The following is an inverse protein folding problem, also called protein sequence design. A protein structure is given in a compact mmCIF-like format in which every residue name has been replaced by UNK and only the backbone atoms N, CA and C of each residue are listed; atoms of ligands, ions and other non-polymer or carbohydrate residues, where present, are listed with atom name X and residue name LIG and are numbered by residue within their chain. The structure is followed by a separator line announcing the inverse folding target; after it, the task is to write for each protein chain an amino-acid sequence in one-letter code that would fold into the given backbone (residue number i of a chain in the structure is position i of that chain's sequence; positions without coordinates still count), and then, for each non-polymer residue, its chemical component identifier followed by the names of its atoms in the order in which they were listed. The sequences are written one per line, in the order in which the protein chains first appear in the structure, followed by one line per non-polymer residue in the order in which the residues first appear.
data_IF_403832582792
#
_entry.id   IF_403832582792
#
_cell.length_a   1.000
_cell.length_b   1.000
_cell.length_c   1.000
_cell.angle_alpha   90.00
_cell.angle_beta   90.00
_cell.angle_gamma   90.00
#
_symmetry.space_group_name_H-M   'P 1'
#
loop_
_entity.id
_entity.type
_entity.pdbx_description
1 polymer ?
#
# COMPACT_ATOMS: atom_id res chain seq x y z
N UNK A 1 -3.97 -24.49 16.34
CA UNK A 1 -3.66 -23.63 15.86
C UNK A 1 -2.65 -22.82 14.96
N UNK A 2 -3.25 -23.10 13.58
CA UNK A 2 -2.73 -22.75 12.64
C UNK A 2 -1.46 -20.96 12.55
N UNK A 3 -0.88 -20.48 12.28
CA UNK A 3 -0.26 -18.82 12.34
C UNK A 3 -1.60 -18.80 11.05
N UNK A 4 -2.42 -18.12 11.47
CA UNK A 4 -3.24 -17.13 10.73
C UNK A 4 -2.73 -15.95 9.63
N UNK A 5 -3.02 -15.81 8.60
CA UNK A 5 -2.34 -14.75 7.66
C UNK A 5 -3.65 -13.25 8.27
N UNK A 6 -3.36 -12.83 8.79
CA UNK A 6 -3.90 -11.33 9.07
C UNK A 6 -4.49 -10.85 8.02
N UNK A 7 -5.58 -10.67 7.43
CA UNK A 7 -6.07 -9.87 6.52
C UNK A 7 -7.53 -9.23 6.65
N UNK A 8 -7.84 -7.97 6.38
CA UNK A 8 -9.01 -7.85 6.41
C UNK A 8 -10.21 -8.12 6.14
N UNK A 9 -9.66 -9.05 4.65
CA UNK A 9 -10.72 -10.20 4.37
C UNK A 9 -11.28 -11.18 5.28
N UNK A 10 -10.52 -11.29 6.17
CA UNK A 10 -10.74 -12.38 7.63
C UNK A 10 -12.19 -12.20 8.00
N UNK A 11 -12.80 -10.84 8.62
CA UNK A 11 -13.85 -10.16 8.91
C UNK A 11 -15.11 -10.46 7.85
N UNK A 12 -14.53 -10.59 6.30
CA UNK A 12 -15.63 -10.68 5.23
C UNK A 12 -16.18 -12.37 5.17
N UNK A 13 -16.71 -12.78 6.16
CA UNK A 13 -17.47 -14.15 5.93
C UNK A 13 -17.34 -14.54 4.58
N UNK A 14 -17.91 -13.89 3.36
CA UNK A 14 -18.24 -14.65 2.27
C UNK A 14 -16.71 -14.40 1.11
N UNK A 15 -16.13 -13.58 1.35
CA UNK A 15 -14.82 -13.51 1.05
C UNK A 15 -13.63 -14.81 1.68
N UNK A 16 -13.77 -14.66 3.39
CA UNK A 16 -12.92 -15.26 3.85
C UNK A 16 -13.61 -17.63 3.36
N UNK A 17 -14.12 -17.55 3.64
CA UNK A 17 -14.91 -19.06 3.32
C UNK A 17 -15.60 -19.32 2.15
N UNK A 18 -15.36 -18.71 0.89
CA UNK A 18 -15.23 -18.14 -0.51
C UNK A 18 -14.29 -18.26 -1.75
N UNK A 19 -14.69 -18.39 -2.47
CA UNK A 19 -13.71 -19.02 -3.95
C UNK A 19 -12.33 -17.59 -4.12
N UNK A 20 -12.77 -16.39 -3.30
CA UNK A 20 -12.49 -15.15 -3.78
C UNK A 20 -10.77 -15.36 -2.68
N UNK A 21 -11.36 -16.21 -1.31
CA UNK A 21 -10.22 -15.96 -0.35
C UNK A 21 -9.10 -17.00 -1.00
N UNK A 22 -9.38 -18.05 -2.05
CA UNK A 22 -8.14 -18.74 -2.47
C UNK A 22 -7.37 -18.39 -4.01
N UNK A 23 -8.42 -17.18 -4.18
CA UNK A 23 -8.20 -16.49 -5.96
C UNK A 23 -7.01 -15.03 -5.78
N UNK A 24 -7.81 -14.39 -4.13
CA UNK A 24 -7.49 -13.23 -4.51
C UNK A 24 -6.31 -12.17 -2.88
N UNK A 25 -6.34 -13.82 -1.79
CA UNK A 25 -6.09 -13.46 -0.91
C UNK A 25 -4.48 -14.04 -0.75
N UNK A 26 -3.24 -13.71 -1.05
CA UNK A 26 -2.21 -14.43 -1.42
C UNK A 26 -1.19 -14.20 -0.06
N UNK A 27 -0.71 -15.47 0.51
CA UNK A 27 -0.23 -15.33 1.71
C UNK A 27 1.44 -14.72 1.77
N UNK A 28 2.27 -15.18 0.64
CA UNK A 28 3.18 -14.69 0.54
C UNK A 28 3.75 -13.27 -0.20
N UNK A 29 3.57 -12.12 0.19
CA UNK A 29 3.86 -10.84 -0.32
C UNK A 29 4.77 -10.56 -1.25
N UNK A 30 6.12 -11.35 -1.31
CA UNK A 30 6.62 -11.43 -2.33
C UNK A 30 6.78 -11.86 -3.87
N UNK A 31 4.96 -12.63 -4.09
CA UNK A 31 4.79 -13.00 -4.79
C UNK A 31 4.07 -11.71 -6.24
N UNK A 32 3.94 -10.66 -5.59
CA UNK A 32 3.66 -9.40 -6.23
C UNK A 32 4.78 -9.00 -7.20
N UNK A 33 6.27 -9.47 -7.04
CA UNK A 33 7.46 -8.91 -7.54
C UNK A 33 7.44 -10.12 -8.96
N UNK A 34 6.86 -11.18 -8.64
CA UNK A 34 7.24 -12.44 -9.79
C UNK A 34 5.93 -12.22 -10.88
N UNK A 35 4.25 -11.48 -9.88
CA UNK A 35 3.41 -11.29 -11.17
C UNK A 35 3.32 -10.27 -11.61
N UNK A 36 4.31 -8.96 -11.06
CA UNK A 36 4.47 -8.14 -12.18
C UNK A 36 5.38 -8.28 -13.54
N UNK A 37 6.54 -9.00 -12.80
CA UNK A 37 7.55 -9.54 -13.95
C UNK A 37 6.94 -10.73 -15.03
N UNK A 38 5.87 -11.15 -14.52
CA UNK A 38 5.15 -11.66 -15.59
C UNK A 38 3.94 -11.59 -15.88
N UNK A 39 3.50 -9.95 -16.08
CA UNK A 39 2.65 -9.49 -16.74
C UNK A 39 1.42 -10.18 -16.47
N UNK A 40 0.85 -10.26 -14.73
CA UNK A 40 -0.27 -10.84 -14.15
C UNK A 40 -0.17 -9.64 -12.69
N UNK A 41 0.18 -8.27 -13.01
CA UNK A 41 -0.22 -7.45 -11.86
C UNK A 41 -1.89 -7.08 -12.07
N UNK A 42 -2.76 -7.05 -10.99
CA UNK A 42 -4.28 -6.80 -11.51
C UNK A 42 -4.55 -5.50 -10.92
N UNK A 43 -5.91 -4.99 -11.48
CA UNK A 43 -5.73 -3.70 -11.81
C UNK A 43 -5.52 -2.91 -10.19
N UNK A 44 -6.24 -3.60 -8.97
CA UNK A 44 -5.74 -2.97 -7.83
C UNK A 44 -5.07 -4.07 -7.39
N UNK A 45 -3.90 -3.81 -6.24
CA UNK A 45 -3.09 -4.74 -5.26
C UNK A 45 -3.11 -3.67 -4.34
N UNK A 46 -3.39 -4.61 -3.14
CA UNK A 46 -3.06 -4.57 -1.73
C UNK A 46 -1.75 -5.46 -1.56
N UNK A 47 -0.58 -4.83 -1.13
CA UNK A 47 0.43 -5.00 -0.36
C UNK A 47 0.82 -4.87 0.84
N UNK A 48 1.22 -5.66 1.82
CA UNK A 48 1.62 -5.57 2.90
C UNK A 48 3.19 -6.38 3.39
N UNK A 49 3.91 -6.15 3.64
CA UNK A 49 5.24 -6.76 3.75
C UNK A 49 4.78 -7.34 4.90
N UNK A 50 6.08 -8.82 4.95
CA UNK A 50 6.27 -9.42 6.12
C UNK A 50 7.21 -8.94 7.42
N UNK A 51 6.41 -9.46 8.30
CA UNK A 51 7.14 -8.68 9.52
C UNK A 51 8.49 -8.03 10.02
N UNK A 52 9.12 -8.98 9.52
CA UNK A 52 10.89 -8.81 9.53
C UNK A 52 11.12 -7.67 7.98
N UNK A 53 10.18 -7.39 7.18
CA UNK A 53 10.17 -6.45 6.32
C UNK A 53 9.32 -5.37 5.83
N UNK A 54 8.82 -5.41 7.43
CA UNK A 54 8.06 -4.07 7.89
C UNK A 54 9.01 -2.96 7.98
N UNK A 55 8.08 -2.13 8.72
CA UNK A 55 9.01 -0.93 9.57
C UNK A 55 8.26 -1.03 10.91
N UNK A 56 7.75 -2.05 10.69
CA UNK A 56 7.30 -2.22 12.48
C UNK A 56 8.49 -2.27 13.63
N UNK A 57 7.90 -1.70 14.79
CA UNK A 57 9.54 -1.69 15.84
C UNK A 57 9.44 -3.67 16.23
N UNK A 58 10.51 -3.64 16.99
CA UNK A 58 11.17 -4.92 17.32
C UNK A 58 11.10 -6.50 15.88
N UNK A 59 10.79 -5.69 14.72
CA UNK A 59 11.12 -6.63 14.38
C UNK A 59 12.70 -6.79 13.87
N UNK A 60 13.20 -6.56 14.33
CA UNK A 60 15.14 -6.77 14.36
C UNK A 60 15.69 -6.24 13.21
N UNK A 61 15.07 -6.17 12.17
CA UNK A 61 15.17 -5.25 11.03
C UNK A 61 15.17 -4.11 10.19
N UNK A 62 15.73 -3.62 9.15
CA UNK A 62 15.60 -2.20 8.48
C UNK A 62 15.36 -2.67 7.53
N UNK A 63 14.72 -3.89 6.74
CA UNK A 63 14.64 -3.88 5.37
C UNK A 63 13.31 -2.96 4.73
N UNK A 64 12.37 -2.53 5.46
CA UNK A 64 11.06 -2.06 5.05
C UNK A 64 11.50 -1.41 3.89
N UNK A 65 12.01 -0.07 3.89
CA UNK A 65 12.47 0.89 2.43
C UNK A 65 12.97 -0.39 1.54
N UNK A 66 13.64 -0.95 1.83
CA UNK A 66 13.78 -2.29 0.52
C UNK A 66 13.13 -2.92 -0.03
N UNK A 67 11.77 -3.05 0.59
CA UNK A 67 11.00 -3.50 0.21
C UNK A 67 9.89 -2.95 -0.90
N UNK A 68 9.37 -1.80 -0.12
CA UNK A 68 8.60 -0.74 -0.90
C UNK A 68 9.87 -0.23 -1.55
N UNK A 69 11.29 -0.04 -2.23
CA UNK A 69 11.68 0.19 -3.29
C UNK A 69 11.68 -0.84 -4.39
N UNK A 70 11.56 -2.10 -3.80
CA UNK A 70 11.79 -3.15 -4.35
C UNK A 70 10.55 -3.40 -5.37
N UNK A 71 9.33 -3.19 -5.11
CA UNK A 71 7.74 -3.34 -5.32
C UNK A 71 8.05 -1.95 -6.47
N UNK A 72 8.11 -0.76 -5.66
CA UNK A 72 8.17 0.45 -6.92
C UNK A 72 9.35 0.32 -8.13
N UNK A 73 10.32 -0.49 -7.82
CA UNK A 73 11.26 -0.35 -8.82
C UNK A 73 11.10 -1.64 -9.90
N UNK A 74 10.11 -2.53 -9.35
CA UNK A 74 9.34 -3.79 -10.04
C UNK A 74 8.42 -2.99 -11.28
N UNK A 75 7.51 -2.26 -10.77
CA UNK A 75 6.28 -1.71 -11.30
C UNK A 75 6.90 -0.30 -12.11
N UNK A 76 7.96 -0.30 -11.67
CA UNK A 76 8.60 1.19 -12.82
C UNK A 76 9.79 0.77 -13.65
N UNK A 77 9.53 -0.36 -13.64
CA UNK A 77 10.63 -1.07 -15.08
C UNK A 77 10.04 -1.77 -15.70
N UNK A 78 8.44 -2.29 -15.53
CA UNK A 78 7.86 -2.55 -16.34
C UNK A 78 6.73 -2.53 -16.50
N UNK A 79 6.40 -2.94 -17.79
CA UNK A 79 4.77 -2.41 -18.54
C UNK A 79 3.94 -1.84 -17.72
N UNK A 80 4.11 -2.08 -17.11
CA UNK A 80 2.82 -1.14 -15.84
C UNK A 80 3.44 -0.09 -15.42
N UNK A 81 4.33 0.52 -15.77
CA UNK A 81 4.85 2.07 -15.11
C UNK A 81 3.56 2.91 -15.93
N UNK A 82 3.74 3.50 -17.08
CA UNK A 82 2.54 4.39 -17.57
C UNK A 82 1.44 3.80 -17.48
N UNK A 83 0.71 3.48 -16.25
CA UNK A 83 -0.56 3.61 -16.13
C UNK A 83 -0.92 2.92 -14.86
N UNK A 84 0.52 3.02 -13.90
CA UNK A 84 0.11 2.87 -12.70
C UNK A 84 0.16 4.08 -11.68
N UNK A 85 -0.72 3.91 -10.52
CA UNK A 85 -0.26 4.74 -9.07
C UNK A 85 -0.28 4.11 -7.95
N UNK A 86 0.98 4.32 -7.47
CA UNK A 86 1.57 3.32 -5.57
C UNK A 86 1.39 4.12 -5.36
N UNK A 87 0.54 3.77 -3.73
CA UNK A 87 0.58 4.76 -2.81
C UNK A 87 0.91 3.71 -1.63
N UNK A 88 2.03 4.22 -1.15
CA UNK A 88 2.77 3.83 0.17
C UNK A 88 2.20 4.48 1.55
N UNK A 89 2.08 3.84 2.52
CA UNK A 89 1.67 4.28 3.39
C UNK A 89 1.80 3.40 4.44
N UNK A 90 1.40 3.83 5.74
CA UNK A 90 1.42 3.39 7.12
C UNK A 90 0.21 2.81 7.68
N UNK A 91 -0.19 1.67 8.12
CA UNK A 91 -1.37 1.45 8.66
C UNK A 91 -1.55 2.04 10.32
N UNK A 92 -0.44 1.93 11.01
CA UNK A 92 -0.68 3.18 11.88
C UNK A 92 0.94 3.90 12.87
N UNK A 93 1.03 4.42 13.52
CA UNK A 93 1.86 5.36 14.07
C UNK A 93 2.93 4.50 14.88
N UNK A 94 2.61 3.68 15.03
CA UNK A 94 3.51 2.46 16.08
C UNK A 94 4.05 3.19 17.63
N UNK A 95 3.53 4.03 18.08
CA UNK A 95 3.63 4.62 19.25
C UNK A 95 4.87 5.87 19.23
N UNK A 96 5.07 6.47 18.01
CA UNK A 96 5.85 7.45 17.94
C UNK A 96 5.24 9.12 18.15
N UNK A 97 6.06 9.55 18.58
CA UNK A 97 5.32 11.20 18.66
C UNK A 97 5.35 11.50 17.72
N UNK A 98 4.29 12.11 17.23
CA UNK A 98 4.08 13.13 16.45
C UNK A 98 2.75 14.69 16.91
N UNK A 99 3.66 15.73 16.26
CA UNK A 99 3.76 17.00 16.86
C UNK A 99 2.11 17.93 16.76
N UNK A 100 1.62 17.02 15.51
CA UNK A 100 -0.04 17.34 15.70
C UNK A 100 -0.95 16.52 16.16
N UNK A 101 -2.09 17.38 17.16
CA UNK A 101 -2.73 16.50 17.79
C UNK A 101 -3.65 15.60 17.04
N UNK A 102 -3.78 14.32 16.87
CA UNK A 102 -4.80 13.65 16.44
C UNK A 102 -6.45 14.70 15.75
N UNK A 103 -6.94 14.14 14.90
CA UNK A 103 -8.34 15.46 14.26
C UNK A 103 -8.91 15.34 15.16
N UNK A 104 -9.40 13.88 15.82
CA UNK A 104 -10.15 13.27 16.60
C UNK A 104 -9.65 11.85 17.17
N UNK A 105 -9.94 12.85 18.94
CA UNK A 105 -9.46 11.65 19.56
C UNK A 105 -10.39 10.77 20.46
N UNK A 106 -11.12 10.10 19.29
CA UNK A 106 -12.38 9.33 19.84
C UNK A 106 -11.80 8.16 19.24
N UNK A 107 -12.48 6.92 19.52
CA UNK A 107 -12.75 5.26 18.80
C UNK A 107 -12.68 5.04 17.63
N UNK A 108 -13.86 6.31 17.11
CA UNK A 108 -13.82 6.37 15.59
C UNK A 108 -13.21 7.55 14.82
N UNK A 109 -12.42 7.92 15.41
CA UNK A 109 -11.50 9.19 14.90
C UNK A 109 -10.26 8.72 13.59
N UNK A 110 -9.93 9.81 13.42
CA UNK A 110 -8.69 9.39 12.10
C UNK A 110 -7.28 9.25 12.93
N UNK A 111 -7.16 9.31 14.17
CA UNK A 111 -6.12 8.73 15.01
C UNK A 111 -4.63 10.18 14.93
N UNK A 112 -3.55 9.44 15.51
CA UNK A 112 -2.64 10.50 14.77
C UNK A 112 -2.10 9.94 13.01
N UNK A 113 -1.17 11.41 12.61
CA UNK A 113 -0.46 11.36 11.06
C UNK A 113 0.28 10.33 10.78
N UNK A 114 0.15 10.04 9.97
CA UNK A 114 0.75 8.74 8.73
C UNK A 114 1.71 9.47 7.64
N UNK A 115 2.60 9.57 7.47
CA UNK A 115 2.79 9.47 5.91
C UNK A 115 2.49 8.98 5.19
N UNK A 116 2.37 9.99 3.80
CA UNK A 116 2.11 9.10 2.63
C UNK A 116 2.45 9.46 1.51
N UNK A 117 3.29 8.35 0.90
CA UNK A 117 3.89 8.59 -0.88
C UNK A 117 3.06 8.27 -2.12
N UNK A 118 2.80 9.28 -2.63
CA UNK A 118 2.19 8.85 -4.03
C UNK A 118 3.18 8.94 -5.17
N UNK A 119 3.08 7.36 -6.05
CA UNK A 119 4.30 7.67 -6.66
C UNK A 119 3.64 6.94 -7.93
N UNK A 120 3.76 8.06 -8.66
CA UNK A 120 3.15 7.78 -10.53
C UNK A 120 3.68 8.21 -11.72
N UNK A 121 3.84 7.98 -12.62
CA UNK A 121 4.32 8.91 -13.74
C UNK A 121 3.34 10.01 -13.92
N UNK A 122 2.26 9.87 -13.44
CA UNK A 122 1.29 11.30 -13.46
C UNK A 122 1.03 11.88 -11.94
N UNK A 123 1.72 11.29 -10.76
CA UNK A 123 2.45 12.22 -9.60
C UNK A 123 2.56 13.74 -10.02
N UNK A 124 2.50 15.21 -9.33
CA UNK A 124 3.32 16.12 -9.43
C UNK A 124 4.57 15.68 -8.35
N UNK A 125 5.50 16.42 -9.60
CA UNK A 125 7.16 16.27 -9.02
C UNK A 125 7.36 17.22 -7.68
N UNK A 126 7.90 17.21 -7.20
CA UNK A 126 8.54 17.85 -5.48
C UNK A 126 7.32 18.42 -5.33
N UNK A 127 6.16 17.90 -5.22
CA UNK A 127 4.64 18.31 -4.38
C UNK A 127 4.59 17.68 -3.15
N UNK A 128 4.40 18.66 -1.97
CA UNK A 128 3.92 17.93 -0.83
C UNK A 128 2.72 18.59 -0.92
N UNK A 129 1.59 17.99 -0.66
CA UNK A 129 0.33 18.24 -0.35
C UNK A 129 -0.15 18.44 0.90
N UNK A 130 -1.04 19.61 1.35
CA UNK A 130 -1.12 19.74 2.04
C UNK A 130 -2.86 19.20 2.81
N UNK A 131 -3.63 19.30 1.22
CA UNK A 131 -4.90 18.32 1.72
C UNK A 131 -4.80 17.51 2.75
N UNK A 132 -5.86 17.24 3.75
CA UNK A 132 -6.45 16.60 4.53
C UNK A 132 -6.54 15.20 4.24
N UNK A 133 -5.97 14.15 4.30
CA UNK A 133 -5.95 12.59 3.57
C UNK A 133 -6.13 12.08 4.94
N UNK A 134 -6.79 10.62 4.87
CA UNK A 134 -7.04 9.28 5.34
C UNK A 134 -6.50 8.13 4.91
N UNK A 135 -6.98 7.44 5.88
CA UNK A 135 -7.16 5.71 4.86
C UNK A 135 -7.88 5.61 3.53
N UNK A 136 -9.66 6.09 3.91
CA UNK A 136 -10.57 6.43 3.11
C UNK A 136 -10.23 7.09 1.67
N UNK A 137 -9.35 7.65 1.89
CA UNK A 137 -8.61 8.47 0.50
C UNK A 137 -8.26 7.88 -0.42
N UNK A 138 -7.32 6.53 -0.36
CA UNK A 138 -7.11 5.78 -1.39
C UNK A 138 -8.16 4.71 -1.83
N UNK A 139 -9.45 4.29 -1.29
CA UNK A 139 -10.35 3.35 -1.79
C UNK A 139 -10.96 4.72 -2.56
N UNK A 140 -11.48 5.87 -2.28
CA UNK A 140 -11.97 6.96 -2.70
C UNK A 140 -11.10 7.52 -3.96
N UNK A 141 -10.39 7.30 -4.17
CA UNK A 141 -9.22 7.52 -5.41
C UNK A 141 -9.60 6.44 -6.23
N UNK A 142 -9.56 5.09 -5.56
CA UNK A 142 -9.78 4.48 -6.81
C UNK A 142 -11.15 4.21 -7.63
N UNK A 143 -12.00 4.29 -6.50
CA UNK A 143 -13.54 4.51 -7.07
C UNK A 143 -13.81 5.72 -8.12
N UNK A 144 -13.38 6.59 -7.88
CA UNK A 144 -13.05 8.07 -8.89
C UNK A 144 -12.36 7.30 -10.14
N UNK A 145 -11.34 6.86 -10.16
CA UNK A 145 -10.64 6.36 -11.56
C UNK A 145 -11.03 5.25 -12.20
N UNK A 146 -11.85 4.45 -11.68
CA UNK A 146 -12.86 2.83 -11.88
C UNK A 146 -14.12 3.11 -12.39
N UNK A 147 -14.55 4.86 -11.74
CA UNK A 147 -16.21 5.27 -12.32
C UNK A 147 -16.71 4.46 -11.46
N UNK A 148 -16.58 4.01 -10.03
CA UNK A 148 -17.16 2.83 -9.27
C UNK A 148 -18.04 3.97 -8.09
N UNK A 149 -19.29 3.50 -7.45
CA UNK A 149 -19.78 4.15 -6.27
C UNK A 149 -18.92 4.48 -5.18
N UNK A 150 -19.65 4.95 -4.50
CA UNK A 150 -19.07 4.69 -2.36
C UNK A 150 -19.71 3.48 -2.13
N UNK A 151 -18.54 2.81 -1.68
CA UNK A 151 -18.80 1.70 -0.49
C UNK A 151 -19.53 2.19 1.03
N UNK A 152 -18.96 3.28 1.77
CA UNK A 152 -19.23 3.52 2.93
C UNK A 152 -19.33 4.96 3.17
N UNK A 153 -19.53 5.29 4.72
CA UNK A 153 -18.90 6.62 5.30
C UNK A 153 -17.43 7.13 5.25
N UNK A 154 -16.51 6.30 4.82
CA UNK A 154 -15.01 7.02 5.27
C UNK A 154 -14.85 7.22 4.03
N UNK A 155 -14.99 6.65 2.74
CA UNK A 155 -14.78 6.99 0.84
C UNK A 155 -15.33 7.99 1.07
N UNK A 156 -16.56 8.60 1.56
CA UNK A 156 -17.72 9.29 1.50
C UNK A 156 -16.98 10.76 1.67
N UNK A 157 -16.69 10.69 3.27
CA UNK A 157 -16.28 11.79 3.84
C UNK A 157 -14.69 12.22 3.21
N UNK A 158 -13.99 11.65 2.78
CA UNK A 158 -12.65 11.33 2.32
C UNK A 158 -12.11 12.32 1.57
N UNK A 159 -10.83 12.94 1.54
CA UNK A 159 -10.85 13.15 0.08
C UNK A 159 -10.07 13.05 -0.65
N UNK A 160 -10.11 12.78 -1.98
CA UNK A 160 -9.48 12.15 -3.24
C UNK A 160 -8.11 12.94 -3.71
N UNK A 161 -7.00 12.36 -3.74
CA UNK A 161 -5.69 12.68 -4.16
C UNK A 161 -5.75 13.05 -5.68
N UNK A 162 -6.91 12.60 -6.47
CA UNK A 162 -6.91 12.48 -7.68
C UNK A 162 -6.87 13.66 -8.50
N UNK A 163 -7.34 15.28 -7.47
CA UNK A 163 -7.31 16.30 -8.26
C UNK A 163 -6.18 17.03 -7.65
N UNK A 164 -5.45 16.94 -7.00
CA UNK A 164 -4.54 17.42 -5.71
C UNK A 164 -2.92 16.95 -6.33
N UNK A 165 -2.89 15.18 -5.72
CA UNK A 165 -1.86 14.86 -6.11
C UNK A 165 -0.86 14.57 -7.78
N UNK A 166 -1.97 14.55 -8.41
CA UNK A 166 -2.01 13.93 -9.83
C UNK A 166 -2.02 14.99 -10.93
N UNK A 167 -1.21 15.36 -11.66
CA UNK A 167 -1.55 15.73 -12.95
C UNK A 167 -1.97 14.82 -14.36
N UNK A 168 -2.75 14.50 -14.75
CA UNK A 168 -3.42 13.39 -15.73
C UNK A 168 -3.40 14.13 -17.25
N UNK A 169 -3.09 15.00 -17.62
CA UNK A 169 -2.63 15.67 -18.64
C UNK A 169 -1.35 15.81 -19.18
N UNK A 170 -0.30 15.35 -17.63
CA UNK A 170 1.02 15.50 -18.94
C UNK A 170 1.15 14.05 -19.43
N UNK A 171 2.35 14.41 -20.00
CA UNK A 171 2.37 12.80 -20.43
C UNK A 171 3.56 12.46 -19.17
N UNK A 172 3.55 10.38 -19.47
CA UNK A 172 4.11 9.62 -18.63
C UNK A 172 5.32 9.96 -18.47
N UNK A 173 5.84 10.40 -17.05
CA UNK A 173 7.52 10.44 -16.66
C UNK A 173 7.95 9.08 -16.97
N UNK A 174 9.01 9.48 -17.42
CA UNK A 174 10.29 8.07 -17.37
C UNK A 174 10.47 7.64 -15.78
N UNK A 175 10.43 6.61 -15.51
CA UNK A 175 10.99 5.58 -14.14
C UNK A 175 12.18 5.99 -13.80
N UNK A 176 12.93 6.47 -12.78
CA UNK A 176 14.31 6.43 -12.50
C UNK A 176 14.57 5.67 -11.43
N UNK A 177 15.17 4.97 -11.37
CA UNK A 177 15.26 3.48 -10.28
C UNK A 177 15.90 4.09 -9.04
N UNK A 178 15.03 3.45 -7.89
CA UNK A 178 15.55 3.73 -6.53
C UNK A 178 16.64 2.65 -5.90
N UNK A 179 17.56 3.33 -5.49
CA UNK A 179 18.54 2.64 -5.11
C UNK A 179 18.32 2.21 -3.71
N UNK A 180 18.56 0.97 -3.13
CA UNK A 180 18.20 0.29 -2.25
C UNK A 180 19.28 -0.76 -1.65
N UNK A 181 19.29 -0.91 -0.45
CA UNK A 181 20.46 -2.37 0.15
C UNK A 181 19.65 -3.70 -0.41
N UNK A 182 18.83 -4.05 -0.76
CA UNK A 182 18.40 -5.31 -1.20
C UNK A 182 17.22 -4.86 -2.29
N UNK A 183 17.30 -5.32 -2.97
CA UNK A 183 16.57 -5.59 -4.36
C UNK A 183 15.47 -6.65 -4.52
N UNK A 184 14.86 -7.18 -5.28
CA UNK A 184 13.81 -7.66 -5.58
C UNK A 184 14.02 -9.50 -4.81
N UNK A 185 15.42 -9.42 -5.71
CA UNK A 185 15.88 -10.93 -5.25
C UNK A 185 16.39 -11.40 -4.16
N UNK A 186 16.32 -10.89 -2.96
CA UNK A 186 16.62 -10.62 -1.43
C UNK A 186 15.23 -11.68 -1.03
N UNK A 187 14.51 -10.62 -1.29
CA UNK A 187 12.50 -10.78 -0.93
C UNK A 187 12.22 -12.41 -1.39
N UNK A 188 12.33 -11.93 -2.63
CA UNK A 188 11.94 -13.86 -3.61
C UNK A 188 13.01 -14.70 -2.95
N UNK A 189 13.57 -14.87 -2.38
CA UNK A 189 14.72 -16.10 -1.49
C UNK A 189 14.41 -16.11 -0.06
N UNK A 190 13.70 -15.22 0.86
CA UNK A 190 12.74 -15.39 1.84
C UNK A 190 11.99 -16.47 2.04
N UNK A 191 12.08 -17.52 2.92
CA UNK A 191 11.16 -18.52 3.04
C UNK A 191 9.72 -17.65 3.13
N UNK A 192 8.54 -18.82 2.79
CA UNK A 192 7.48 -18.40 2.91
C UNK A 192 7.52 -17.47 5.15
N UNK A 193 6.68 -16.70 4.92
CA UNK A 193 6.34 -16.38 6.38
C UNK A 193 4.96 -16.05 7.01
N UNK A 194 4.57 -16.44 7.27
CA UNK A 194 2.71 -16.52 7.71
C UNK A 194 2.87 -15.52 9.04
N UNK A 195 3.80 -15.36 9.49
CA UNK A 195 3.81 -14.30 11.21
C UNK A 195 3.22 -12.98 10.66
N UNK A 196 2.07 -12.59 10.94
CA UNK A 196 1.26 -11.29 10.92
C UNK A 196 2.24 -10.33 11.55
N UNK A 197 2.61 -8.77 10.73
CA UNK A 197 3.19 -7.58 11.24
C UNK A 197 2.51 -7.12 12.49
N UNK A 198 1.12 -7.78 12.87
CA UNK A 198 0.90 -6.85 13.94
C UNK A 198 -0.32 -7.90 15.11
N UNK A 199 0.71 -9.13 15.27
CA UNK A 199 0.11 -9.96 16.40
C UNK A 199 0.03 -9.96 17.62
N UNK A 200 -0.13 -8.48 18.01
CA UNK A 200 -0.60 -8.58 19.42
C UNK A 200 -1.42 -9.06 19.56
#
# INVERSE_FOLDING_TARGET
SSPGIWSAYQAIKHIYYGPDWKNDVISQPSQILTDISNGKLRSVSWVTPTWPNSDHAGSGSNTGPSWVSSVVNAIGQSQYWDSSAIFAFWDDYGGWYDSQPPAYADYDGLGFRLPLLIISPYAKKNYVSHVHYEHGSILKFVEDVFGLGRLAAADTRANSPAADAFDFKQSPRKFVPISAPHGKEYFLRQPIDLHVPDAE
#
